data_IF_306500393292
#
_entry.id   IF_306500393292
#
_cell.length_a   1.000
_cell.length_b   1.000
_cell.length_c   1.000
_cell.angle_alpha   90.00
_cell.angle_beta   90.00
_cell.angle_gamma   90.00
#
_symmetry.space_group_name_H-M   'P 1'
#
loop_
_entity.id
_entity.type
_entity.pdbx_description
1 polymer ?
#
# COMPACT_ATOMS: atom_id res chain seq x y z
N UNK A 1 10.38 13.77 -19.00
CA UNK A 1 8.73 13.90 -19.11
C UNK A 1 8.74 11.97 -19.37
N UNK A 2 8.67 10.92 -18.24
CA UNK A 2 9.12 9.84 -18.67
C UNK A 2 7.90 9.09 -18.98
N UNK A 3 8.30 8.66 -20.27
CA UNK A 3 7.66 7.81 -21.06
C UNK A 3 7.47 7.20 -21.01
N UNK A 4 5.47 6.45 -21.01
CA UNK A 4 5.17 5.71 -20.12
C UNK A 4 5.67 3.99 -20.28
N UNK A 5 6.00 3.05 -19.73
CA UNK A 5 7.06 2.55 -19.95
C UNK A 5 6.79 1.19 -19.55
N UNK A 6 5.08 0.86 -19.73
CA UNK A 6 5.02 -0.67 -19.99
C UNK A 6 3.53 -0.65 -20.94
N UNK A 7 3.19 -1.24 -21.89
CA UNK A 7 2.57 -1.52 -22.50
C UNK A 7 1.62 -2.81 -22.22
N UNK A 8 0.52 -2.37 -21.69
CA UNK A 8 -0.23 -3.53 -20.92
C UNK A 8 -0.95 -4.84 -21.60
N UNK A 9 -0.53 -5.91 -21.11
CA UNK A 9 -0.67 -7.06 -21.60
C UNK A 9 -2.12 -7.59 -21.96
N UNK A 10 -2.56 -8.11 -22.71
CA UNK A 10 -3.72 -8.43 -23.52
C UNK A 10 -4.80 -8.58 -22.27
N UNK A 11 -4.06 -9.81 -21.46
CA UNK A 11 -5.04 -10.26 -19.61
C UNK A 11 -5.32 -8.58 -18.83
N UNK A 12 -3.99 -7.62 -18.63
CA UNK A 12 -4.53 -6.31 -18.45
C UNK A 12 -5.73 -5.45 -19.08
N UNK A 13 -5.56 -5.76 -20.15
CA UNK A 13 -6.71 -4.83 -20.88
C UNK A 13 -8.11 -5.41 -20.62
N UNK A 14 -7.90 -6.89 -20.33
CA UNK A 14 -9.51 -8.21 -19.60
C UNK A 14 -9.82 -7.29 -18.41
N UNK A 15 -8.82 -7.40 -17.79
CA UNK A 15 -8.89 -7.03 -16.35
C UNK A 15 -9.95 -5.52 -16.33
N UNK A 16 -9.05 -4.97 -17.11
CA UNK A 16 -9.79 -3.36 -17.26
C UNK A 16 -11.18 -2.80 -17.25
N UNK A 17 -11.45 -3.95 -18.41
CA UNK A 17 -12.66 -3.85 -19.11
C UNK A 17 -13.63 -4.22 -18.27
N UNK A 18 -13.40 -5.74 -17.59
CA UNK A 18 -14.34 -6.15 -16.58
C UNK A 18 -14.59 -4.91 -15.40
N UNK A 19 -13.31 -4.19 -14.95
CA UNK A 19 -13.23 -2.99 -13.83
C UNK A 19 -14.20 -2.19 -14.21
N UNK A 20 -14.52 -2.10 -15.64
CA UNK A 20 -14.84 -0.63 -16.12
C UNK A 20 -16.47 -1.23 -16.07
N UNK A 21 -17.19 -2.04 -16.50
CA UNK A 21 -18.05 -2.35 -16.42
C UNK A 21 -19.13 -2.62 -15.11
N UNK A 22 -18.17 -2.88 -14.04
CA UNK A 22 -18.37 -3.19 -12.56
C UNK A 22 -18.73 -1.74 -11.89
N UNK A 23 -20.32 -1.98 -11.02
CA UNK A 23 -20.43 -0.69 -10.48
C UNK A 23 -20.34 -0.73 -9.39
N UNK A 24 -19.58 -2.06 -8.22
CA UNK A 24 -19.46 -2.07 -6.90
C UNK A 24 -18.31 -2.46 -6.75
N UNK A 25 -17.83 -2.34 -5.61
CA UNK A 25 -16.38 -3.19 -5.40
C UNK A 25 -16.41 -4.81 -5.38
N UNK A 26 -15.56 -5.22 -5.98
CA UNK A 26 -15.66 -7.06 -6.07
C UNK A 26 -14.54 -7.13 -5.14
N UNK A 27 -14.32 -8.29 -4.16
CA UNK A 27 -13.53 -8.92 -3.86
C UNK A 27 -12.58 -9.60 -4.97
N UNK A 28 -11.10 -10.18 -4.34
CA UNK A 28 -10.28 -10.44 -5.44
C UNK A 28 -10.68 -11.67 -5.97
N UNK A 29 -11.15 -12.77 -4.51
CA UNK A 29 -12.06 -14.36 -5.21
C UNK A 29 -13.08 -14.51 -6.10
N UNK A 30 -13.66 -13.28 -5.95
CA UNK A 30 -14.94 -12.77 -6.94
C UNK A 30 -14.47 -12.42 -8.08
N UNK A 31 -13.68 -11.78 -7.85
CA UNK A 31 -12.89 -11.22 -9.59
C UNK A 31 -12.06 -12.41 -10.15
N UNK A 32 -11.47 -13.18 -9.93
CA UNK A 32 -10.65 -14.64 -10.18
C UNK A 32 -12.16 -15.62 -10.40
N UNK A 33 -12.88 -15.55 -9.77
CA UNK A 33 -14.24 -16.80 -10.05
C UNK A 33 -15.01 -16.31 -11.40
N UNK A 34 -15.53 -14.79 -11.23
CA UNK A 34 -16.03 -14.51 -12.57
C UNK A 34 -15.14 -14.06 -13.94
N UNK A 35 -13.42 -13.97 -13.79
CA UNK A 35 -13.10 -13.94 -15.06
C UNK A 35 -11.90 -15.17 -15.68
N UNK A 36 -12.20 -16.02 -14.18
CA UNK A 36 -11.38 -17.30 -15.28
C UNK A 36 -9.87 -16.84 -15.17
N UNK A 37 -9.24 -15.66 -15.39
CA UNK A 37 -7.98 -15.49 -15.99
C UNK A 37 -7.02 -15.54 -15.00
N UNK A 38 -7.35 -16.53 -13.97
CA UNK A 38 -6.40 -16.49 -12.74
C UNK A 38 -6.30 -17.65 -12.34
N UNK A 39 -6.68 -19.13 -12.72
CA UNK A 39 -7.14 -20.02 -12.07
C UNK A 39 -8.28 -20.43 -11.36
N UNK A 40 -8.61 -21.46 -10.79
CA UNK A 40 -9.37 -21.88 -9.71
C UNK A 40 -9.04 -22.16 -8.57
N UNK A 41 -8.05 -21.17 -7.71
CA UNK A 41 -7.41 -21.20 -6.68
C UNK A 41 -8.74 -20.70 -5.88
N UNK A 42 -9.16 -21.70 -5.01
CA UNK A 42 -10.30 -21.51 -3.96
C UNK A 42 -9.65 -20.63 -2.81
N UNK A 43 -7.87 -20.82 -2.39
CA UNK A 43 -7.43 -20.32 -1.55
C UNK A 43 -7.40 -18.55 -1.30
N UNK A 44 -7.90 -17.56 -1.21
CA UNK A 44 -8.84 -16.65 -0.60
C UNK A 44 -7.47 -15.26 -1.09
N UNK A 45 -6.52 -15.69 -0.03
CA UNK A 45 -5.80 -14.55 0.16
C UNK A 45 -4.04 -14.55 -0.23
N UNK A 46 -4.05 -15.79 -0.43
CA UNK A 46 -2.26 -16.09 -0.95
C UNK A 46 -1.90 -16.85 -1.97
N UNK A 47 -3.13 -17.29 -2.59
CA UNK A 47 -2.95 -18.48 -4.24
C UNK A 47 -2.13 -17.93 -5.15
N UNK A 48 -1.47 -18.14 -6.23
CA UNK A 48 -0.97 -18.05 -7.30
C UNK A 48 -1.95 -17.47 -8.22
N UNK A 49 -3.17 -17.26 -8.15
CA UNK A 49 -4.03 -16.31 -8.98
C UNK A 49 -4.59 -14.99 -7.98
N UNK A 50 -4.47 -15.26 -7.10
CA UNK A 50 -4.40 -13.54 -5.88
C UNK A 50 -3.55 -12.89 -5.96
N UNK A 51 -2.03 -13.76 -6.36
CA UNK A 51 -0.35 -12.69 -6.70
C UNK A 51 -0.98 -12.44 -7.72
N UNK A 52 -1.29 -13.40 -8.89
CA UNK A 52 -1.53 -13.19 -10.11
C UNK A 52 -2.32 -11.52 -10.73
N UNK A 53 -3.58 -11.38 -9.99
CA UNK A 53 -4.22 -10.34 -9.99
C UNK A 53 -3.87 -9.19 -9.29
N UNK A 54 -3.45 -9.02 -7.79
CA UNK A 54 -2.77 -8.10 -7.31
C UNK A 54 -1.47 -7.45 -8.31
N UNK A 55 -0.75 -8.10 -9.13
CA UNK A 55 0.43 -7.61 -9.92
C UNK A 55 -0.21 -6.89 -11.05
N UNK A 56 -1.32 -7.79 -11.69
CA UNK A 56 -1.92 -6.74 -13.23
C UNK A 56 -3.03 -5.45 -12.37
N UNK A 57 -3.40 -5.50 -11.32
CA UNK A 57 -3.73 -4.34 -10.70
C UNK A 57 -2.90 -3.19 -10.27
N UNK A 58 -1.86 -3.83 -10.31
CA UNK A 58 -0.43 -2.65 -9.79
C UNK A 58 -0.31 -2.30 -10.96
N UNK A 59 -0.15 -3.44 -12.19
CA UNK A 59 0.16 -2.74 -13.57
C UNK A 59 -0.97 -1.31 -14.14
N UNK A 60 -1.97 -2.10 -13.91
CA UNK A 60 -2.93 -0.80 -14.50
C UNK A 60 -2.91 0.39 -13.59
N UNK A 61 -2.73 0.22 -12.11
CA UNK A 61 -2.14 1.51 -11.57
C UNK A 61 -1.05 2.58 -12.16
N UNK A 62 0.23 1.70 -12.02
CA UNK A 62 1.33 2.17 -12.57
C UNK A 62 0.98 2.44 -14.34
N UNK A 63 0.28 2.05 -14.82
CA UNK A 63 0.59 2.09 -15.75
C UNK A 63 0.22 3.60 -16.49
N UNK A 64 0.30 4.41 -17.33
CA UNK A 64 -0.13 5.68 -17.93
C UNK A 64 -0.88 5.76 -19.43
N UNK A 65 -1.16 4.39 -20.06
CA UNK A 65 -2.25 3.93 -21.00
C UNK A 65 -3.28 4.10 -20.38
N UNK A 66 -3.96 3.79 -18.93
CA UNK A 66 -5.00 3.65 -18.42
C UNK A 66 -4.96 4.47 -17.43
N UNK A 67 -5.36 5.64 -17.89
CA UNK A 67 -5.48 7.35 -17.13
C UNK A 67 -6.99 6.91 -16.03
N UNK A 68 -7.62 5.73 -15.80
CA UNK A 68 -8.63 5.47 -14.54
C UNK A 68 -8.03 5.57 -13.26
N UNK A 69 -8.40 6.40 -11.78
CA UNK A 69 -7.83 5.60 -10.95
C UNK A 69 -8.61 4.33 -10.31
N UNK A 70 -7.94 3.79 -10.29
CA UNK A 70 -8.20 2.43 -9.12
C UNK A 70 -8.00 2.12 -7.79
N UNK A 71 -9.16 1.90 -7.01
CA UNK A 71 -9.46 1.64 -5.57
C UNK A 71 -9.06 0.20 -5.14
N UNK A 72 -8.01 -0.03 -4.23
CA UNK A 72 -8.14 -1.12 -3.76
C UNK A 72 -8.23 -1.26 -2.11
N UNK A 73 -9.01 -1.52 -1.64
CA UNK A 73 -9.01 -1.74 -0.31
C UNK A 73 -9.26 -2.76 0.76
N UNK A 74 -8.96 -3.44 1.33
CA UNK A 74 -9.01 -4.92 1.81
C UNK A 74 -10.29 -5.35 2.48
N UNK A 75 -11.23 -4.33 2.85
CA UNK A 75 -12.56 -4.41 3.22
C UNK A 75 -13.54 -4.92 2.20
N UNK A 76 -13.36 -4.17 1.10
CA UNK A 76 -14.81 -3.74 0.26
C UNK A 76 -14.10 -4.57 -1.36
N UNK A 77 -12.79 -4.72 -1.26
CA UNK A 77 -12.25 -5.12 -2.78
C UNK A 77 -11.94 -4.42 -3.71
N UNK A 78 -11.56 -4.12 -5.10
CA UNK A 78 -11.43 -3.57 -6.16
C UNK A 78 -12.66 -2.76 -6.10
N UNK A 79 -12.28 -1.96 -7.13
CA UNK A 79 -12.93 -0.82 -7.89
C UNK A 79 -12.39 0.12 -8.46
N UNK A 80 -13.14 0.90 -9.91
CA UNK A 80 -12.62 1.74 -10.54
C UNK A 80 -13.59 3.32 -9.89
N UNK A 81 -12.49 4.18 -9.24
CA UNK A 81 -13.17 4.74 -8.54
C UNK A 81 -13.80 5.89 -9.08
N UNK A 82 -14.87 6.42 -8.50
CA UNK A 82 -15.90 7.86 -8.63
C UNK A 82 -14.68 9.00 -8.04
N UNK A 83 -14.94 10.24 -8.53
CA UNK A 83 -13.82 11.39 -8.01
C UNK A 83 -14.44 11.38 -6.89
N UNK A 84 -15.31 11.18 -6.13
CA UNK A 84 -15.64 11.49 -4.76
C UNK A 84 -14.74 10.62 -4.00
N UNK A 85 -15.68 9.02 -4.45
CA UNK A 85 -14.47 8.47 -3.55
C UNK A 85 -12.68 8.59 -3.76
N UNK A 86 -12.44 8.55 -4.31
CA UNK A 86 -10.77 8.62 -4.99
C UNK A 86 -10.20 10.18 -3.69
N UNK A 87 -11.53 10.82 -4.29
CA UNK A 87 -10.95 12.09 -2.98
C UNK A 87 -10.55 11.74 -1.43
N UNK A 88 -11.96 11.01 -1.05
CA UNK A 88 -11.59 10.60 0.06
C UNK A 88 -10.38 9.58 0.59
N UNK A 89 -10.81 8.60 -0.32
CA UNK A 89 -9.43 7.57 -0.25
C UNK A 89 -8.03 8.15 -0.50
N UNK A 90 -8.09 9.04 -1.11
CA UNK A 90 -6.46 10.15 -0.98
C UNK A 90 -6.30 10.71 0.11
N UNK A 91 -7.15 11.53 0.66
CA UNK A 91 -7.07 12.18 1.95
C UNK A 91 -6.67 11.30 2.97
N UNK A 92 -7.49 9.85 3.27
CA UNK A 92 -7.04 9.20 3.96
C UNK A 92 -5.95 8.54 4.07
N UNK A 93 -5.33 8.21 2.63
CA UNK A 93 -4.12 7.55 2.56
C UNK A 93 -2.73 9.08 3.13
N UNK A 94 -2.95 10.22 2.21
CA UNK A 94 -2.25 11.00 2.54
C UNK A 94 -1.95 11.08 4.05
N UNK A 95 -2.78 11.40 5.09
CA UNK A 95 -2.83 11.65 6.53
C UNK A 95 -2.48 10.31 7.01
N UNK A 96 -2.36 9.11 6.82
CA UNK A 96 -1.39 7.75 7.18
C UNK A 96 0.15 8.45 7.21
N UNK A 97 0.33 8.83 5.39
CA UNK A 97 1.45 9.15 5.24
C UNK A 97 2.54 10.07 6.38
N UNK A 98 1.41 10.84 6.58
CA UNK A 98 2.12 12.40 7.14
C UNK A 98 2.29 11.54 8.49
N UNK A 99 1.28 11.09 8.83
CA UNK A 99 1.65 10.44 10.29
C UNK A 99 3.03 9.51 11.02
N UNK A 100 2.77 8.59 9.45
CA UNK A 100 4.44 7.77 9.59
C UNK A 100 5.80 8.82 9.31
N UNK A 101 5.34 10.19 8.76
CA UNK A 101 6.51 11.08 8.51
C UNK A 101 6.87 11.55 9.80
N UNK A 102 6.09 12.05 10.57
CA UNK A 102 5.90 12.46 11.73
C UNK A 102 7.10 11.52 13.11
N UNK A 103 6.30 10.29 12.92
CA UNK A 103 6.80 9.61 13.76
C UNK A 103 8.09 9.08 13.40
N UNK A 104 8.79 9.27 11.92
CA UNK A 104 10.46 9.14 11.71
C UNK A 104 10.81 10.35 11.73
N UNK A 105 10.16 11.63 11.48
CA UNK A 105 11.11 12.62 12.45
C UNK A 105 11.50 12.41 13.95
N UNK A 106 10.22 12.08 14.89
CA UNK A 106 10.69 11.77 16.10
C UNK A 106 11.35 11.26 16.45
N UNK A 107 11.67 9.61 15.83
CA UNK A 107 12.75 8.98 15.78
C UNK A 107 14.13 9.62 15.45
N UNK A 108 14.05 9.85 14.17
CA UNK A 108 15.65 10.90 14.19
C UNK A 108 15.88 11.64 15.02
N UNK A 109 15.03 12.35 15.40
CA UNK A 109 15.15 13.29 16.58
C UNK A 109 15.82 12.47 17.72
N UNK A 110 15.19 11.53 18.13
CA UNK A 110 15.56 10.63 19.20
C UNK A 110 17.06 9.70 18.87
N UNK A 111 17.07 9.64 18.38
CA UNK A 111 18.56 9.12 17.52
C UNK A 111 19.93 10.12 17.72
N UNK A 112 19.63 11.19 16.63
CA UNK A 112 20.17 12.49 17.51
C UNK A 112 20.45 12.85 18.44
N UNK A 113 19.88 12.76 19.50
CA UNK A 113 20.36 12.60 20.61
C UNK A 113 20.76 11.56 21.82
N UNK A 114 21.03 11.02 20.86
CA UNK A 114 21.85 9.52 21.76
C UNK A 114 23.00 9.90 22.72
N UNK A 115 23.47 9.31 23.85
CA UNK A 115 24.16 9.67 24.78
C UNK A 115 24.01 11.25 25.42
N UNK A 116 23.20 11.57 24.99
CA UNK A 116 23.31 13.43 25.81
C UNK A 116 22.31 12.82 26.86
N UNK A 117 23.15 13.96 27.89
CA UNK A 117 22.78 13.98 28.99
C UNK A 117 21.03 15.08 28.89
N UNK A 118 20.49 13.99 29.90
CA UNK A 118 18.55 14.73 29.61
C UNK A 118 18.94 15.44 31.17
N UNK A 119 18.00 16.51 30.67
CA UNK A 119 18.01 17.23 31.72
C UNK A 119 16.26 17.37 32.38
N UNK A 120 16.81 16.70 33.57
CA UNK A 120 15.33 16.23 33.55
C UNK A 120 14.67 16.92 35.25
N UNK A 121 14.26 17.49 35.76
CA UNK A 121 13.94 18.15 36.93
C UNK A 121 13.47 17.00 37.86
N UNK A 122 14.42 16.44 39.24
CA UNK A 122 13.82 15.12 39.87
C UNK A 122 13.64 13.42 39.20
N UNK A 123 14.24 13.14 38.47
CA UNK A 123 14.35 12.14 37.77
C UNK A 123 15.95 11.58 37.54
N UNK A 124 15.99 10.53 37.72
CA UNK A 124 17.66 9.86 37.95
C UNK A 124 17.88 9.54 36.43
N UNK A 125 17.03 9.48 35.51
CA UNK A 125 17.78 8.96 33.98
C UNK A 125 18.39 10.30 33.13
N UNK A 126 19.85 9.77 33.69
CA UNK A 126 20.26 10.57 32.89
C UNK A 126 21.45 10.73 31.52
N UNK A 127 20.97 9.96 30.73
CA UNK A 127 21.42 9.88 29.75
C UNK A 127 20.53 9.41 28.32
N UNK A 128 20.35 9.92 27.20
CA UNK A 128 19.42 8.73 26.37
C UNK A 128 20.02 7.84 25.42
N UNK A 129 19.71 6.86 25.61
CA UNK A 129 19.62 5.62 24.84
C UNK A 129 18.63 5.94 24.01
N UNK A 130 18.96 6.05 22.74
CA UNK A 130 18.56 5.79 21.81
C UNK A 130 18.73 4.60 20.58
N UNK A 131 19.77 3.90 20.92
CA UNK A 131 19.88 2.85 20.13
C UNK A 131 19.94 1.50 21.58
N UNK A 132 19.76 0.28 21.28
CA UNK A 132 20.61 -0.63 22.28
C UNK A 132 21.66 -1.13 21.63
N UNK A 133 22.73 -1.13 22.79
CA UNK A 133 24.17 -1.57 22.46
C UNK A 133 24.43 -2.99 21.64
N UNK A 134 25.23 -2.79 21.55
CA UNK A 134 25.61 -3.72 20.13
C UNK A 134 26.13 -5.48 20.84
N UNK A 135 26.23 -5.76 22.30
CA UNK A 135 27.06 -6.57 23.23
C UNK A 135 25.75 -7.30 24.30
N UNK A 136 25.60 -8.23 24.25
CA UNK A 136 25.38 -9.08 25.39
C UNK A 136 25.10 -10.15 24.65
N UNK A 137 26.08 -11.37 23.86
CA UNK A 137 26.31 -12.72 23.91
C UNK A 137 27.55 -13.00 24.91
N UNK A 138 27.21 -12.71 25.98
CA UNK A 138 28.41 -12.87 26.91
C UNK A 138 29.01 -14.44 26.64
#
# INVERSE_FOLDING_TARGET
MKTFENDLTSRQYDLYEYLKEQETYKHLSEIIAETGMYGNDTETHNSKGSRALRKDLRALKSSGIIQTTIISNTKKGVKIATKVEYQTHAKRKWNAIIRTINLQKLQDTKAGLDQQLRLVFNQEKGIIEAFKNPEVNA
#
